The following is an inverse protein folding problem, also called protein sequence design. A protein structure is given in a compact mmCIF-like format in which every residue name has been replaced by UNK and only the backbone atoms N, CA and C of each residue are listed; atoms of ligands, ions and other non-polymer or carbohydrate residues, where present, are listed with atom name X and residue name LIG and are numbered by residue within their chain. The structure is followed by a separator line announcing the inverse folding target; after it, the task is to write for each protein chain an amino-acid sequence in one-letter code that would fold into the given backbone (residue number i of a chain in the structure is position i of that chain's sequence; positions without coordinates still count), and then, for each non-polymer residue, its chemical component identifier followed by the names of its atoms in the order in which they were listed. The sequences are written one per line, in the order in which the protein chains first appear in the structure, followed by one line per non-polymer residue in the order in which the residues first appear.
data_IF_002665105594
#
_entry.id   IF_002665105594
#
_cell.length_a   1.000
_cell.length_b   1.000
_cell.length_c   1.000
_cell.angle_alpha   90.00
_cell.angle_beta   90.00
_cell.angle_gamma   90.00
#
_symmetry.space_group_name_H-M   'P 1'
#
loop_
_entity.id
_entity.type
_entity.pdbx_description
1 polymer ?
#
# COMPACT_ATOMS: atom_id res chain seq x y z
N UNK A 1 27.11 13.03 7.85
CA UNK A 1 26.48 12.64 8.93
C UNK A 1 24.93 11.93 8.39
N UNK A 2 24.50 10.32 8.86
CA UNK A 2 23.95 9.72 8.19
C UNK A 2 22.82 10.31 9.18
N UNK A 3 21.56 10.89 8.86
CA UNK A 3 20.18 11.31 9.39
C UNK A 3 19.43 9.23 9.60
N UNK A 4 20.04 8.78 10.47
CA UNK A 4 19.59 7.52 11.03
C UNK A 4 17.72 7.82 11.52
N UNK A 5 17.36 7.78 10.68
CA UNK A 5 15.83 8.10 11.39
C UNK A 5 15.22 7.26 12.05
N UNK A 6 15.67 7.37 13.42
CA UNK A 6 14.94 6.25 14.54
C UNK A 6 13.60 6.29 14.75
N UNK A 7 13.05 5.70 13.85
CA UNK A 7 11.16 5.75 13.72
C UNK A 7 11.02 4.96 15.39
N UNK A 8 11.28 5.26 16.53
CA UNK A 8 10.75 4.94 18.11
C UNK A 8 9.60 4.21 17.54
N UNK A 9 9.56 2.52 17.61
CA UNK A 9 8.48 2.12 17.89
C UNK A 9 7.72 2.26 18.96
N UNK A 10 6.84 3.41 19.24
CA UNK A 10 6.27 3.52 20.56
C UNK A 10 4.94 2.66 20.22
N UNK A 11 5.00 1.93 19.33
CA UNK A 11 3.86 1.17 19.41
C UNK A 11 3.01 0.56 20.96
N UNK A 12 2.09 0.89 22.05
CA UNK A 12 2.32 0.56 23.00
C UNK A 12 2.17 -1.47 23.13
N UNK A 13 2.56 -2.01 24.35
CA UNK A 13 3.31 -2.95 24.03
C UNK A 13 1.94 -4.55 24.01
N UNK A 14 0.42 -3.80 24.76
CA UNK A 14 -0.71 -4.57 24.52
C UNK A 14 -1.03 -4.97 23.34
N UNK A 15 -0.62 -3.86 22.19
CA UNK A 15 -1.63 -3.69 21.08
C UNK A 15 -1.05 -5.31 20.33
N UNK A 16 -1.89 -5.97 20.42
CA UNK A 16 -2.12 -7.39 18.73
C UNK A 16 -0.86 -6.74 17.58
N UNK A 17 -0.35 -7.82 17.68
CA UNK A 17 0.30 -7.75 15.91
C UNK A 17 -0.28 -8.86 15.12
N UNK A 18 -0.50 -8.04 13.84
CA UNK A 18 -1.02 -9.46 12.32
C UNK A 18 0.33 -9.33 11.61
N UNK A 19 0.91 -10.58 10.88
CA UNK A 19 1.85 -10.27 9.97
C UNK A 19 0.56 -10.01 8.66
N UNK A 20 1.03 -8.98 7.86
CA UNK A 20 0.15 -7.97 6.92
C UNK A 20 -0.73 -9.65 5.92
N UNK A 21 0.04 -10.45 5.83
CA UNK A 21 -0.50 -11.84 5.05
C UNK A 21 -2.07 -12.69 5.50
N UNK A 22 -1.94 -12.27 6.93
CA UNK A 22 -3.64 -12.59 8.17
C UNK A 22 -4.66 -11.27 7.97
N UNK A 23 -4.28 -10.20 6.94
CA UNK A 23 -4.90 -8.88 7.50
C UNK A 23 -5.59 -8.45 5.90
N UNK A 24 -4.35 -8.93 4.94
CA UNK A 24 -4.97 -8.59 3.63
C UNK A 24 -4.25 -9.69 2.31
N UNK A 25 -5.62 -10.11 1.60
CA UNK A 25 -5.33 -10.22 -0.12
C UNK A 25 -4.55 -9.47 -0.71
N UNK A 26 -3.04 -10.39 -0.77
CA UNK A 26 -2.04 -9.42 -2.21
C UNK A 26 -2.86 -10.01 -3.21
N UNK A 27 -3.17 -8.93 -4.24
CA UNK A 27 -3.37 -9.09 -5.73
C UNK A 27 -2.76 -8.41 -6.57
N UNK A 28 -2.78 -8.39 -7.59
CA UNK A 28 -2.04 -7.91 -8.77
C UNK A 28 -2.83 -7.97 -9.90
N UNK A 29 -2.55 -6.93 -10.97
CA UNK A 29 -3.11 -6.98 -12.47
C UNK A 29 -2.34 -7.79 -13.34
N UNK A 30 -2.69 -7.46 -14.57
CA UNK A 30 -1.76 -7.83 -15.86
C UNK A 30 -1.30 -7.22 -17.52
N UNK A 31 -1.85 -5.84 -16.44
CA UNK A 31 -1.57 -4.97 -17.65
C UNK A 31 -0.02 -4.35 -17.98
N UNK A 32 0.24 -4.03 -18.83
CA UNK A 32 1.97 -3.60 -18.99
C UNK A 32 1.71 -1.94 -19.10
N UNK A 33 2.88 -1.07 -18.66
CA UNK A 33 2.93 -0.03 -18.72
C UNK A 33 2.65 0.91 -20.25
N UNK A 34 3.01 0.01 -21.31
CA UNK A 34 2.22 0.43 -22.40
C UNK A 34 0.68 0.32 -22.60
N UNK A 35 0.11 0.22 -21.71
CA UNK A 35 -1.76 -0.09 -22.00
C UNK A 35 -2.35 1.41 -21.34
N UNK A 36 -1.05 2.28 -20.67
CA UNK A 36 -1.46 3.39 -20.08
C UNK A 36 -1.95 4.55 -21.44
N UNK A 37 -2.70 4.99 -21.30
CA UNK A 37 -3.31 5.92 -22.16
C UNK A 37 -3.87 7.09 -21.59
N UNK A 38 -3.47 8.32 -21.87
CA UNK A 38 -3.39 9.93 -21.39
C UNK A 38 -4.91 10.18 -21.14
N UNK A 39 -5.87 9.88 -21.83
CA UNK A 39 -7.24 9.96 -21.65
C UNK A 39 -8.37 9.11 -21.23
N UNK A 40 -7.36 7.94 -21.08
CA UNK A 40 -8.00 6.69 -20.32
C UNK A 40 -9.14 7.04 -18.79
N UNK A 41 -10.05 6.17 -19.16
CA UNK A 41 -11.20 6.22 -18.53
C UNK A 41 -10.91 5.76 -16.90
N UNK A 42 -10.44 5.11 -16.63
CA UNK A 42 -9.75 4.54 -15.27
C UNK A 42 -8.89 4.73 -14.66
N UNK A 43 -8.44 4.30 -13.74
CA UNK A 43 -6.87 4.60 -12.95
C UNK A 43 -6.18 3.35 -13.25
N UNK A 44 -5.05 3.42 -13.03
CA UNK A 44 -3.77 2.49 -13.95
C UNK A 44 -2.47 2.86 -12.88
N UNK A 45 -2.64 1.98 -11.87
CA UNK A 45 -1.52 1.86 -11.09
C UNK A 45 -0.20 1.35 -11.57
N UNK A 46 0.90 2.30 -12.05
CA UNK A 46 2.27 1.40 -12.58
C UNK A 46 3.04 1.96 -11.22
N UNK A 47 4.14 1.28 -11.96
CA UNK A 47 5.28 1.72 -10.67
C UNK A 47 5.59 3.41 -10.89
N UNK A 48 5.34 4.38 -11.30
CA UNK A 48 5.17 5.63 -11.21
C UNK A 48 4.64 6.10 -10.23
N UNK A 49 5.13 7.64 -9.64
CA UNK A 49 4.53 8.17 -8.64
C UNK A 49 3.30 9.01 -9.09
N UNK A 50 2.52 9.14 -10.25
CA UNK A 50 1.95 9.68 -10.51
C UNK A 50 0.73 8.40 -10.89
N UNK A 51 -0.71 8.69 -10.68
CA UNK A 51 -1.29 7.55 -11.25
C UNK A 51 -2.12 8.26 -12.91
N UNK A 52 -1.72 6.88 -13.60
CA UNK A 52 -1.86 6.98 -14.87
C UNK A 52 -3.32 6.37 -14.92
N UNK A 53 -3.80 6.42 -16.11
CA UNK A 53 -5.31 6.82 -16.83
C UNK A 53 -4.86 4.90 -17.80
N UNK A 54 -6.16 4.38 -18.21
CA UNK A 54 -6.37 3.00 -19.09
C UNK A 54 -7.88 2.80 -19.41
N UNK A 55 -8.33 2.42 -20.10
CA UNK A 55 -9.45 2.57 -21.25
C UNK A 55 -10.31 1.41 -20.87
N UNK A 56 -10.03 0.25 -20.03
CA UNK A 56 -9.99 -1.19 -19.49
C UNK A 56 -9.96 -0.90 -17.69
N UNK A 57 -10.78 -1.50 -17.06
CA UNK A 57 -10.30 -2.18 -16.00
C UNK A 57 -10.77 -3.59 -15.37
N UNK A 58 -9.78 -4.60 -14.69
CA UNK A 58 -10.10 -5.51 -14.16
C UNK A 58 -10.65 -5.49 -12.72
N UNK A 59 -10.48 -4.49 -11.99
CA UNK A 59 -11.19 -4.49 -10.74
C UNK A 59 -12.23 -3.16 -10.24
N UNK A 60 -12.86 -3.75 -9.52
CA UNK A 60 -13.82 -2.68 -8.97
C UNK A 60 -13.70 -2.48 -7.57
N UNK A 61 -13.50 -2.19 -6.87
CA UNK A 61 -13.34 -1.96 -5.20
C UNK A 61 -12.01 -1.22 -4.50
N UNK A 62 -12.64 -1.27 -2.98
CA UNK A 62 -11.45 -0.54 -2.26
C UNK A 62 -10.47 -1.63 -2.37
N UNK A 63 -9.36 -0.54 -2.33
CA UNK A 63 -7.74 -1.43 -2.20
C UNK A 63 -6.99 -0.01 -1.98
N UNK A 64 -5.32 -0.59 -1.88
CA UNK A 64 -4.38 0.06 -1.22
C UNK A 64 -3.23 -0.33 -2.39
N UNK A 65 -3.17 0.26 -3.84
CA UNK A 65 -1.70 -0.67 -4.01
C UNK A 65 -0.62 0.35 -3.67
N UNK A 66 0.33 -0.66 -3.89
CA UNK A 66 2.13 -0.73 -3.65
C UNK A 66 2.73 -1.40 -4.38
N UNK A 67 3.41 -0.22 -4.80
CA UNK A 67 4.27 -0.36 -5.80
C UNK A 67 5.17 -1.05 -4.94
N UNK A 68 6.64 -1.79 -4.82
CA UNK A 68 7.51 -3.12 -4.68
C UNK A 68 9.03 -2.91 -5.26
N UNK A 69 8.94 -2.27 -6.13
CA UNK A 69 9.84 -2.19 -7.19
C UNK A 69 10.58 -0.50 -6.94
N UNK A 70 11.72 0.48 -7.37
CA UNK A 70 12.28 0.98 -7.23
C UNK A 70 11.75 2.22 -6.44
N UNK A 71 11.14 3.18 -6.45
CA UNK A 71 10.36 4.64 -5.87
C UNK A 71 9.18 3.92 -5.17
N UNK A 72 9.46 3.03 -4.79
CA UNK A 72 8.13 2.24 -3.19
C UNK A 72 7.19 3.31 -2.61
N UNK A 73 6.20 2.91 -3.10
CA UNK A 73 4.89 4.08 -2.78
C UNK A 73 3.49 3.38 -2.51
N UNK A 74 2.76 3.65 -1.65
CA UNK A 74 1.61 3.37 -1.68
C UNK A 74 0.20 4.56 -1.73
N UNK A 75 -0.78 4.15 -2.67
CA UNK A 75 -1.73 4.54 -2.86
C UNK A 75 -3.04 4.45 -2.23
N UNK A 76 -3.75 5.03 -1.95
CA UNK A 76 -5.89 4.47 -1.62
C UNK A 76 -6.07 4.62 -3.21
N UNK A 77 -7.72 3.31 -3.32
CA UNK A 77 -7.97 3.75 -4.65
C UNK A 77 -9.80 3.24 -4.21
N UNK A 78 -10.80 3.47 -4.65
CA UNK A 78 -12.23 3.35 -4.69
C UNK A 78 -12.30 3.40 -5.79
N UNK A 79 -13.47 1.66 -6.14
CA UNK A 79 -13.80 2.05 -7.41
C UNK A 79 -12.78 1.51 -8.72
N UNK A 80 -12.89 1.92 -10.26
CA UNK A 80 -12.72 0.66 -11.12
C UNK A 80 -11.16 1.39 -11.43
N UNK A 81 -10.13 0.39 -11.69
CA UNK A 81 -9.18 0.54 -11.43
C UNK A 81 -8.18 -0.92 -12.67
N UNK A 82 -7.22 -0.77 -12.75
CA UNK A 82 -6.23 -1.63 -13.00
C UNK A 82 -4.61 -1.16 -12.58
N UNK A 83 -3.76 -2.52 -12.60
CA UNK A 83 -2.40 -2.52 -12.22
C UNK A 83 -1.75 -2.98 -12.78
N UNK A 84 -0.34 -2.46 -13.14
CA UNK A 84 0.93 -3.39 -13.93
C UNK A 84 1.25 -4.39 -12.98
N UNK A 85 1.63 -5.36 -13.69
CA UNK A 85 2.20 -6.79 -13.46
C UNK A 85 2.62 -6.58 -11.62
N UNK A 86 3.72 -5.94 -12.17
CA UNK A 86 4.57 -5.40 -10.65
C UNK A 86 4.12 -4.70 -9.90
N UNK A 87 2.29 -4.12 -9.93
CA UNK A 87 2.42 -4.10 -8.81
C UNK A 87 1.31 -4.37 -7.64
N UNK A 88 1.45 -4.47 -7.14
CA UNK A 88 0.11 -5.59 -5.93
C UNK A 88 -0.58 -4.52 -5.16
N UNK A 89 -1.55 -4.64 -4.91
CA UNK A 89 -2.71 -4.02 -3.96
C UNK A 89 -3.20 -4.83 -2.95
N UNK A 90 -3.89 -4.51 -1.74
CA UNK A 90 -4.07 -5.11 -0.66
C UNK A 90 -5.65 -4.48 -0.83
N UNK A 91 -6.60 -5.91 -0.78
CA UNK A 91 -7.72 -5.95 -0.72
C UNK A 91 -7.91 -6.32 0.75
N UNK A 92 -8.52 -5.32 1.31
CA UNK A 92 -8.79 -6.05 3.06
C UNK A 92 -10.82 -5.35 3.66
N UNK A 93 -11.10 -6.10 4.40
CA UNK A 93 -11.48 -4.80 5.37
C UNK A 93 -12.31 -3.31 5.17
N UNK A 94 -12.79 -2.52 4.61
CA UNK A 94 -13.16 -1.14 5.21
C UNK A 94 -13.05 -0.68 6.58
N UNK A 95 -12.82 -1.05 7.18
CA UNK A 95 -12.77 -0.31 8.83
C UNK A 95 -11.18 -0.45 8.78
N UNK A 96 -10.55 -0.97 8.32
CA UNK A 96 -8.83 -0.78 8.60
C UNK A 96 -8.20 -0.54 7.70
N UNK A 97 -8.62 0.37 6.33
CA UNK A 97 -8.18 0.78 5.27
C UNK A 97 -7.05 1.79 5.39
N UNK A 98 -7.67 2.78 5.91
CA UNK A 98 -7.16 4.20 6.57
C UNK A 98 -6.03 3.74 7.52
N UNK A 99 -6.34 3.27 8.18
CA UNK A 99 -5.41 3.25 9.13
C UNK A 99 -3.81 2.35 8.94
N UNK A 100 -4.84 1.16 7.87
CA UNK A 100 -3.60 0.41 6.81
C UNK A 100 -2.68 1.23 6.16
N UNK A 101 -3.37 2.16 5.08
CA UNK A 101 -2.84 3.31 4.52
C UNK A 101 -1.83 3.55 4.86
N UNK A 102 -2.44 4.53 6.25
CA UNK A 102 -1.30 5.82 6.95
C UNK A 102 0.07 4.68 7.64
N UNK A 103 -0.51 3.61 8.08
CA UNK A 103 0.70 2.90 8.50
C UNK A 103 1.36 2.35 7.69
N UNK A 104 1.41 1.82 6.71
CA UNK A 104 2.23 1.59 5.23
C UNK A 104 2.82 2.43 4.97
N UNK A 105 2.65 3.28 4.84
CA UNK A 105 3.38 4.98 4.40
C UNK A 105 3.94 4.89 5.32
N UNK A 106 4.00 5.48 6.59
CA UNK A 106 5.04 5.34 7.46
C UNK A 106 6.15 4.44 7.54
N UNK A 107 6.13 3.15 7.05
CA UNK A 107 7.19 2.14 6.99
C UNK A 107 7.73 1.83 5.21
N UNK A 108 7.30 2.95 4.23
CA UNK A 108 8.06 2.80 3.76
C UNK A 108 9.83 3.04 3.58
N UNK A 109 10.20 4.02 4.63
CA UNK A 109 11.14 3.93 4.91
C UNK A 109 12.39 2.40 5.06
N UNK A 110 11.18 1.51 6.08
CA UNK A 110 11.91 1.06 6.85
C UNK A 110 11.87 -0.13 4.65
N UNK A 111 10.72 -0.74 4.40
CA UNK A 111 10.55 -0.96 3.27
C UNK A 111 11.67 -0.94 2.10
N UNK A 112 12.29 0.65 2.27
CA UNK A 112 13.37 1.25 1.18
C UNK A 112 14.93 0.35 1.65
N UNK A 113 14.70 0.23 2.96
CA UNK A 113 16.26 -0.27 3.63
C UNK A 113 15.98 -1.72 3.66
N UNK A 114 14.79 -2.54 3.56
CA UNK A 114 14.97 -4.39 3.65
C UNK A 114 15.03 -4.70 1.82
N UNK A 115 14.68 -3.16 1.18
CA UNK A 115 15.17 -4.36 -0.08
C UNK A 115 16.28 -4.19 -0.77
N UNK A 116 16.01 -5.11 -1.90
CA UNK A 116 17.44 -5.54 -2.48
C UNK A 116 17.72 -5.78 -4.26
N UNK A 117 18.78 -5.68 -4.59
CA UNK A 117 18.55 -5.23 -5.77
C UNK A 117 19.86 -4.61 -6.24
N UNK A 118 20.37 -4.51 -7.29
CA UNK A 118 21.74 -4.05 -8.07
C UNK A 118 20.99 -2.88 -9.25
N UNK A 119 21.30 -1.57 -8.50
CA UNK A 119 20.58 -0.67 -9.43
C UNK A 119 18.71 -0.44 -8.85
N UNK A 120 18.21 -1.11 -9.17
CA UNK A 120 16.22 -0.70 -8.97
C UNK A 120 16.18 -2.09 -7.94
N UNK A 121 16.29 -1.51 -6.78
CA UNK A 121 15.86 -2.30 -5.74
C UNK A 121 14.05 -2.40 -5.72
N UNK A 122 13.80 -4.34 -4.89
CA UNK A 122 12.70 -4.79 -4.79
C UNK A 122 12.15 -5.01 -3.44
N UNK A 123 11.24 -5.38 -2.68
CA UNK A 123 10.85 -5.24 -1.27
C UNK A 123 9.88 -6.95 -2.41
N UNK A 124 11.19 -7.68 -1.21
CA UNK A 124 10.11 -8.75 -1.42
C UNK A 124 8.74 -9.46 -0.85
N UNK A 125 7.98 -10.22 -1.93
CA UNK A 125 6.65 -10.48 -0.93
C UNK A 125 6.31 -10.94 -0.30
N UNK A 126 7.66 -11.73 0.25
CA UNK A 126 7.38 -12.54 1.01
C UNK A 126 7.53 -12.19 2.88
N UNK A 127 9.14 -10.89 2.42
CA UNK A 127 8.94 -9.31 3.67
C UNK A 127 7.76 -9.21 4.11
N UNK A 128 7.08 -8.59 2.89
CA UNK A 128 6.27 -7.79 2.43
C UNK A 128 4.96 -8.69 3.70
N UNK A 129 4.58 -9.90 2.80
CA UNK A 129 3.36 -10.46 3.29
C UNK A 129 3.58 -10.93 5.17
N UNK A 130 5.22 -10.81 5.75
CA UNK A 130 5.37 -11.35 7.07
C UNK A 130 5.87 -9.98 7.93
N UNK A 131 5.59 -8.83 7.07
CA UNK A 131 5.21 -7.71 7.99
C UNK A 131 4.96 -7.56 8.59
N UNK A 132 5.10 -7.76 10.19
CA UNK A 132 3.93 -7.33 11.51
C UNK A 132 3.24 -5.63 11.39
N UNK A 133 2.03 -6.03 11.20
CA UNK A 133 1.40 -4.79 11.69
C UNK A 133 0.68 -4.64 13.20
N UNK A 134 0.76 -3.78 13.84
CA UNK A 134 0.19 -3.38 15.22
C UNK A 134 -1.19 -3.12 15.10
N UNK A 135 -2.22 -4.09 15.34
CA UNK A 135 -3.77 -3.80 15.11
C UNK A 135 -4.30 -2.40 16.42
N UNK A 136 -4.67 -1.47 16.00
CA UNK A 136 -5.38 -0.70 16.94
C UNK A 136 -6.38 -1.29 17.60
N UNK A 137 -6.73 -1.28 19.14
CA UNK A 137 -7.74 -1.61 19.45
C UNK A 137 -8.99 -0.77 18.89
N UNK A 138 -10.32 -1.45 19.29
CA UNK A 138 -11.44 -1.04 18.56
C UNK A 138 -11.77 0.26 18.69
N UNK A 139 -11.92 0.60 19.81
CA UNK A 139 -12.26 2.27 20.39
C UNK A 139 -11.29 3.26 19.46
N UNK A 140 -9.86 2.93 19.50
CA UNK A 140 -8.91 4.12 18.81
C UNK A 140 -9.24 3.65 16.90
N UNK A 141 -9.53 2.70 16.61
CA UNK A 141 -9.31 2.20 15.05
C UNK A 141 -11.45 3.16 14.93
N UNK A 142 -11.86 3.30 15.61
CA UNK A 142 -13.32 3.66 15.57
C UNK A 142 -12.95 5.29 15.11
N UNK A 143 -12.39 5.56 16.45
CA UNK A 143 -11.81 6.95 16.80
C UNK A 143 -10.67 7.39 15.46
N UNK A 144 -10.00 7.06 15.28
CA UNK A 144 -9.09 7.07 14.17
C UNK A 144 -9.81 7.60 12.38
N UNK A 145 -10.58 6.40 12.15
CA UNK A 145 -11.51 6.40 11.28
C UNK A 145 -12.50 7.69 11.06
N UNK A 146 -12.80 8.30 12.03
CA UNK A 146 -14.09 9.32 11.99
C UNK A 146 -13.13 10.63 11.93
N UNK A 147 -11.74 10.51 11.75
CA UNK A 147 -10.54 11.63 11.31
C UNK A 147 -10.09 11.32 9.85
N UNK A 148 -9.96 9.86 9.67
CA UNK A 148 -8.79 9.97 8.71
C UNK A 148 -9.92 9.83 7.51
N UNK A 149 -11.19 9.64 7.49
CA UNK A 149 -11.72 9.03 6.29
C UNK A 149 -12.80 10.48 5.90
N UNK A 150 -12.36 12.14 6.25
CA UNK A 150 -12.48 13.37 5.43
C UNK A 150 -11.32 13.73 4.83
N UNK A 151 -10.29 12.58 5.51
CA UNK A 151 -8.75 13.29 4.64
C UNK A 151 -8.32 12.72 3.50
N UNK A 152 -9.08 11.23 3.38
CA UNK A 152 -8.58 10.35 2.39
C UNK A 152 -9.45 10.08 1.34
N UNK A 153 -10.38 10.91 1.19
CA UNK A 153 -11.24 11.27 0.00
C UNK A 153 -10.98 12.16 -1.29
#
# INVERSE_FOLDING_TARGET
MRDDLYIVNTTPSNWRKLPLKDLVTFKKGKKLAEDATNNGKYLFFTEAQETQRINEYSFDQEALPLTVAGARHIKYCCGKFDTMEHVYFFSLEHKYIYWLFELIKNFIPIFDKMSRGVGITGLDLKDAKNFEAPLLPDNLLNLFNKFAKPIQK
#
